data_IF_594964615154
#
_entry.id   IF_594964615154
#
_cell.length_a   1.000
_cell.length_b   1.000
_cell.length_c   1.000
_cell.angle_alpha   90.00
_cell.angle_beta   90.00
_cell.angle_gamma   90.00
#
_symmetry.space_group_name_H-M   'P 1'
#
loop_
_entity.id
_entity.type
_entity.pdbx_description
1 polymer ?
#
# COMPACT_ATOMS: atom_id res chain seq x y z
N UNK A 1 33.06 11.97 -35.19
CA UNK A 1 33.11 10.12 -34.45
C UNK A 1 33.40 10.91 -32.71
N UNK A 2 32.46 11.51 -32.09
CA UNK A 2 32.76 11.94 -30.58
C UNK A 2 32.36 9.87 -29.75
N UNK A 3 33.62 9.68 -29.22
CA UNK A 3 33.65 8.53 -28.21
C UNK A 3 32.45 9.11 -27.42
N UNK A 4 31.23 8.86 -26.91
CA UNK A 4 30.80 8.80 -25.44
C UNK A 4 31.08 7.69 -24.69
N UNK A 5 31.67 8.47 -23.18
CA UNK A 5 32.35 8.05 -22.12
C UNK A 5 31.04 7.66 -21.76
N UNK A 6 30.29 6.08 -21.29
CA UNK A 6 29.26 5.81 -20.56
C UNK A 6 29.82 5.49 -19.45
N UNK A 7 29.58 6.27 -18.66
CA UNK A 7 30.15 6.39 -17.03
C UNK A 7 29.36 4.89 -16.67
N UNK A 8 29.89 3.90 -15.97
CA UNK A 8 29.31 3.17 -14.97
C UNK A 8 28.50 3.51 -14.06
N UNK A 9 27.54 3.59 -13.87
CA UNK A 9 26.66 3.75 -12.77
C UNK A 9 26.17 2.48 -12.63
N UNK A 10 27.12 1.35 -11.84
CA UNK A 10 26.90 0.62 -11.42
C UNK A 10 27.00 1.44 -9.95
N UNK A 11 25.61 1.69 -9.53
CA UNK A 11 24.80 1.74 -8.61
C UNK A 11 24.73 0.02 -7.48
N UNK A 12 25.84 -0.05 -7.33
CA UNK A 12 25.45 -1.31 -6.42
C UNK A 12 25.09 -0.36 -5.15
N UNK A 13 23.58 -0.58 -4.66
CA UNK A 13 22.89 -0.71 -4.52
C UNK A 13 23.10 -2.00 -3.18
N UNK A 14 23.79 -1.75 -2.26
CA UNK A 14 24.02 -2.82 -1.12
C UNK A 14 22.29 -3.07 -1.03
N UNK A 15 21.69 -3.56 -1.57
CA UNK A 15 20.41 -4.33 -1.35
C UNK A 15 21.39 -5.48 -0.44
N UNK A 16 21.31 -4.87 0.87
CA UNK A 16 21.29 -5.63 2.05
C UNK A 16 20.18 -6.73 2.10
N UNK A 17 21.01 -8.23 1.75
CA UNK A 17 20.14 -9.49 1.18
C UNK A 17 19.52 -9.29 2.87
N UNK A 18 17.98 -8.36 2.59
CA UNK A 18 16.87 -8.86 3.87
C UNK A 18 16.47 -10.08 3.37
N UNK A 19 17.02 -11.21 4.18
CA UNK A 19 16.43 -12.29 4.01
C UNK A 19 14.96 -12.03 3.86
N UNK A 20 14.28 -11.87 2.69
CA UNK A 20 12.83 -11.75 2.79
C UNK A 20 11.83 -13.27 3.85
N UNK A 21 11.13 -12.89 4.56
CA UNK A 21 11.05 -14.11 5.36
C UNK A 21 9.17 -13.92 5.04
N UNK A 22 9.09 -15.21 4.76
CA UNK A 22 7.43 -15.51 4.62
C UNK A 22 7.09 -14.85 6.23
N UNK A 23 5.79 -15.06 6.23
CA UNK A 23 4.78 -14.15 7.09
C UNK A 23 4.80 -15.73 8.25
N UNK A 24 4.27 -15.85 9.84
CA UNK A 24 4.28 -16.57 10.30
C UNK A 24 2.91 -17.03 10.46
N UNK A 25 1.86 -17.73 10.96
CA UNK A 25 0.58 -17.49 11.26
C UNK A 25 0.52 -16.10 12.09
N UNK A 26 0.92 -15.85 12.64
CA UNK A 26 0.93 -14.84 14.21
C UNK A 26 1.17 -13.21 13.36
N UNK A 27 1.72 -13.94 12.65
CA UNK A 27 2.38 -12.34 11.38
C UNK A 27 0.66 -12.19 10.40
N UNK A 28 0.21 -13.48 10.22
CA UNK A 28 -1.01 -13.54 8.81
C UNK A 28 -2.56 -13.22 10.14
N UNK A 29 -2.31 -13.51 11.56
CA UNK A 29 -3.70 -12.77 12.00
C UNK A 29 -3.79 -11.59 12.05
N UNK A 30 -2.46 -11.15 12.32
CA UNK A 30 -2.50 -9.41 12.36
C UNK A 30 -2.68 -9.21 11.04
N UNK A 31 -2.00 -9.27 10.24
CA UNK A 31 -1.80 -8.67 8.74
C UNK A 31 -3.43 -8.97 8.62
N UNK A 32 -4.11 -9.50 9.06
CA UNK A 32 -5.71 -9.86 8.77
C UNK A 32 -6.40 -8.85 9.26
N UNK A 33 -6.54 -9.11 10.81
CA UNK A 33 -6.93 -7.83 11.67
C UNK A 33 -6.81 -5.95 11.40
N UNK A 34 -6.12 -5.85 10.63
CA UNK A 34 -5.59 -4.86 10.05
C UNK A 34 -6.54 -4.27 8.92
N UNK A 35 -7.19 -5.23 8.17
CA UNK A 35 -8.20 -5.48 7.04
C UNK A 35 -9.85 -5.39 7.89
N UNK A 36 -9.61 -5.75 9.18
CA UNK A 36 -10.77 -5.87 9.72
C UNK A 36 -11.58 -4.17 10.15
N UNK A 37 -12.94 -3.83 9.75
CA UNK A 37 -13.85 -3.15 9.83
C UNK A 37 -13.26 -1.73 8.29
N UNK A 38 -12.54 -1.98 7.21
CA UNK A 38 -12.49 -2.14 6.27
C UNK A 38 -13.34 -3.08 4.99
N UNK A 39 -13.93 -1.93 4.18
CA UNK A 39 -14.49 -2.49 3.07
C UNK A 39 -13.42 -2.98 1.92
N UNK A 40 -12.85 -4.12 1.56
CA UNK A 40 -11.36 -4.35 0.76
C UNK A 40 -11.85 -5.37 0.07
N UNK A 41 -11.79 -4.80 -1.37
CA UNK A 41 -11.57 -6.00 -2.86
C UNK A 41 -10.87 -7.48 -2.39
N UNK A 42 -11.76 -8.25 -2.38
CA UNK A 42 -10.94 -9.80 -1.74
C UNK A 42 -9.56 -9.78 -3.11
N UNK A 43 -9.16 -9.10 -4.19
CA UNK A 43 -7.86 -8.90 -4.60
C UNK A 43 -6.91 -8.63 -4.10
N UNK A 44 -7.06 -7.77 -3.58
CA UNK A 44 -6.24 -6.56 -2.53
C UNK A 44 -5.69 -7.58 -1.47
N UNK A 45 -6.59 -8.33 -0.32
CA UNK A 45 -6.73 -9.37 0.60
C UNK A 45 -5.67 -10.05 -0.10
N UNK A 46 -5.95 -10.76 -1.16
CA UNK A 46 -5.23 -12.29 -1.74
C UNK A 46 -4.18 -11.70 -2.24
N UNK A 47 -3.89 -10.22 -2.75
CA UNK A 47 -2.22 -9.62 -3.27
C UNK A 47 -1.29 -9.79 -1.76
N UNK A 48 -2.27 -9.46 -0.70
CA UNK A 48 -1.30 -8.99 0.59
C UNK A 48 -1.18 -10.44 1.62
N UNK A 49 -1.79 -11.69 1.17
CA UNK A 49 -1.51 -12.97 1.31
C UNK A 49 -0.60 -13.42 0.84
N UNK A 50 -1.01 -13.38 -0.92
CA UNK A 50 0.53 -13.69 -1.82
C UNK A 50 1.80 -13.17 -1.31
N UNK A 51 1.84 -11.98 -1.04
CA UNK A 51 3.11 -11.05 -0.75
C UNK A 51 3.74 -11.92 0.84
N UNK A 52 2.85 -12.11 1.78
CA UNK A 52 3.25 -12.26 3.07
C UNK A 52 3.87 -13.81 2.60
N UNK A 53 3.46 -14.58 1.79
CA UNK A 53 3.72 -16.15 1.62
C UNK A 53 5.81 -15.92 1.27
N UNK A 54 6.14 -14.67 0.75
CA UNK A 54 7.43 -14.35 0.64
C UNK A 54 8.04 -13.79 1.51
N UNK A 55 7.35 -12.47 1.70
CA UNK A 55 8.10 -11.22 2.38
C UNK A 55 6.49 -10.70 3.71
N UNK A 56 6.89 -10.98 5.08
CA UNK A 56 5.96 -10.10 5.79
C UNK A 56 6.03 -8.61 5.87
N UNK A 57 7.36 -8.18 5.68
CA UNK A 57 7.32 -6.77 6.18
C UNK A 57 7.02 -6.11 4.75
N UNK A 58 6.74 -6.73 3.27
CA UNK A 58 6.44 -6.22 2.09
C UNK A 58 4.71 -6.04 2.28
N UNK A 59 4.36 -7.03 2.83
CA UNK A 59 2.69 -7.37 3.27
C UNK A 59 2.16 -6.46 3.79
N UNK A 60 3.15 -6.15 5.04
CA UNK A 60 2.83 -4.77 5.92
C UNK A 60 2.39 -3.70 5.39
N UNK A 61 3.48 -3.79 4.57
CA UNK A 61 4.27 -2.13 3.71
C UNK A 61 2.81 -1.98 2.96
N UNK A 62 2.18 -2.91 2.20
CA UNK A 62 1.29 -3.22 0.88
C UNK A 62 0.05 -2.33 1.67
N UNK A 63 -0.29 -3.14 2.66
CA UNK A 63 -1.59 -3.19 3.60
C UNK A 63 -2.13 -1.76 3.50
N UNK A 64 -1.01 -1.17 4.39
CA UNK A 64 -0.90 0.16 5.01
C UNK A 64 -0.72 1.57 4.07
N UNK A 65 -0.30 1.22 3.09
CA UNK A 65 -0.53 2.22 1.84
C UNK A 65 -1.71 2.13 1.24
N UNK A 66 -2.30 0.79 1.30
CA UNK A 66 -3.74 0.69 0.34
C UNK A 66 -4.66 1.11 1.39
N UNK A 67 -4.62 1.00 3.17
CA UNK A 67 -5.69 1.76 4.13
C UNK A 67 -5.42 2.80 4.19
N UNK A 68 -4.33 3.64 3.63
CA UNK A 68 -4.03 4.72 3.95
C UNK A 68 -4.41 6.04 2.73
N UNK A 69 -4.15 5.63 1.51
CA UNK A 69 -5.44 5.66 0.29
C UNK A 69 -6.70 5.37 0.47
N UNK A 70 -7.05 4.70 1.18
CA UNK A 70 -8.70 4.48 1.44
C UNK A 70 -9.25 5.51 2.17
N UNK A 71 -8.67 5.47 3.40
CA UNK A 71 -9.31 6.69 4.59
C UNK A 71 -8.68 8.18 3.83
N UNK A 72 -7.70 8.31 3.23
CA UNK A 72 -7.88 9.31 2.33
C UNK A 72 -8.71 9.90 1.00
N UNK A 73 -9.34 8.67 0.58
CA UNK A 73 -10.74 8.42 -0.49
C UNK A 73 -11.51 9.12 0.26
N UNK A 74 -11.92 8.16 1.38
CA UNK A 74 -13.11 8.46 2.28
C UNK A 74 -12.78 10.12 2.64
N UNK A 75 -12.35 10.74 3.32
CA UNK A 75 -12.36 12.00 3.56
C UNK A 75 -12.53 13.00 2.47
N UNK A 76 -11.92 12.95 1.32
CA UNK A 76 -12.76 13.54 0.21
C UNK A 76 -13.58 13.45 -0.36
N UNK A 77 -14.11 12.51 -0.17
CA UNK A 77 -15.48 11.79 -0.66
C UNK A 77 -16.47 12.65 0.49
N UNK A 78 -16.09 13.04 1.73
CA UNK A 78 -16.99 13.42 2.66
C UNK A 78 -16.74 15.05 2.49
N UNK A 79 -16.07 15.23 2.10
CA UNK A 79 -15.52 17.05 1.92
C UNK A 79 -16.22 17.43 0.96
N UNK A 80 -16.36 16.74 -0.19
CA UNK A 80 -17.36 16.78 -1.73
C UNK A 80 -18.69 16.78 -1.33
N UNK A 81 -19.15 15.68 -0.38
CA UNK A 81 -20.17 15.55 0.28
C UNK A 81 -20.92 16.62 0.90
N UNK A 82 -20.01 17.32 1.78
CA UNK A 82 -20.48 18.42 2.71
C UNK A 82 -20.49 19.90 1.87
N UNK A 83 -19.64 19.86 1.16
CA UNK A 83 -19.86 21.31 -0.07
C UNK A 83 -21.30 21.05 -0.66
N UNK A 84 -21.53 20.24 -1.11
CA UNK A 84 -22.60 19.59 -2.31
C UNK A 84 -24.00 19.46 -1.37
N UNK A 85 -23.93 19.15 -0.25
CA UNK A 85 -25.14 20.04 0.88
C UNK A 85 -25.02 21.19 1.06
N UNK A 86 -24.33 22.07 1.04
CA UNK A 86 -24.40 23.55 1.50
C UNK A 86 -24.57 24.64 0.38
N UNK A 87 -24.79 24.15 -0.99
CA UNK A 87 -25.00 24.93 -2.41
C UNK A 87 -26.75 24.76 -2.55
N UNK A 88 -28.11 24.29 -1.18
CA UNK A 88 -29.06 23.91 -1.55
C UNK A 88 -30.21 25.00 -0.51
N UNK A 89 -29.21 26.44 0.14
CA UNK A 89 -30.32 27.20 0.85
C UNK A 89 -29.65 28.52 -0.43
N UNK A 90 -30.70 29.00 -1.23
CA UNK A 90 -31.05 30.12 -1.26
C UNK A 90 -32.01 30.19 -2.56
N UNK A 91 -33.61 30.18 -2.54
CA UNK A 91 -34.24 30.57 -3.44
C UNK A 91 -35.48 31.12 -2.43
#
# INVERSE_FOLDING_TARGET
MSKMLIEDISNESEWAEETSLPATDNDLLILTEKFLGFEIPSKVFLQAMAIAAYDCAAAFRYTDNYLNILKNKNKRKNLVLLESSHGFENN
#
